data_IF_783880660829
#
_entry.id   IF_783880660829
#
_cell.length_a   1.000
_cell.length_b   1.000
_cell.length_c   1.000
_cell.angle_alpha   90.00
_cell.angle_beta   90.00
_cell.angle_gamma   90.00
#
_symmetry.space_group_name_H-M   'P 1'
#
loop_
_entity.id
_entity.type
_entity.pdbx_description
1 polymer ?
#
# COMPACT_ATOMS: atom_id res chain seq x y z
N UNK A 1 0.88 8.27 -37.47
CA UNK A 1 1.04 7.21 -36.30
C UNK A 1 -0.44 6.80 -35.39
N UNK A 2 -1.11 5.99 -35.50
CA UNK A 2 -1.86 4.74 -34.85
C UNK A 2 -1.64 4.94 -33.59
N UNK A 3 -1.51 5.95 -32.67
CA UNK A 3 -1.30 5.43 -31.10
C UNK A 3 -2.10 4.45 -30.24
N UNK A 4 -1.99 3.57 -29.90
CA UNK A 4 -2.78 2.59 -29.18
C UNK A 4 -3.33 3.25 -27.69
N UNK A 5 -4.26 3.30 -27.54
CA UNK A 5 -4.83 3.79 -26.16
C UNK A 5 -5.06 2.46 -25.62
N UNK A 6 -5.19 2.45 -24.36
CA UNK A 6 -5.27 1.76 -23.05
C UNK A 6 -6.26 2.44 -21.79
N UNK A 7 -7.33 2.01 -21.72
CA UNK A 7 -8.16 2.77 -20.41
C UNK A 7 -7.59 1.86 -19.15
N UNK A 8 -7.06 2.66 -18.14
CA UNK A 8 -6.85 1.95 -17.28
C UNK A 8 -7.59 2.62 -15.56
N UNK A 9 -7.98 1.66 -14.82
CA UNK A 9 -8.74 1.86 -13.59
C UNK A 9 -8.00 3.18 -12.74
N UNK A 10 -8.65 3.72 -12.00
CA UNK A 10 -8.48 4.98 -10.50
C UNK A 10 -8.49 4.34 -9.73
N UNK A 11 -7.34 4.33 -8.89
CA UNK A 11 -8.00 4.28 -7.16
C UNK A 11 -8.40 5.74 -6.89
N UNK A 12 -9.10 5.76 -5.89
CA UNK A 12 -9.76 6.77 -4.86
C UNK A 12 -9.89 6.83 -3.39
N UNK A 13 -9.44 7.44 -2.77
CA UNK A 13 -9.47 7.88 -1.20
C UNK A 13 -9.97 8.40 -0.70
N UNK A 14 -10.80 8.55 0.01
CA UNK A 14 -11.69 9.82 0.36
C UNK A 14 -11.26 9.78 2.39
N UNK A 15 -11.57 10.54 2.51
CA UNK A 15 -11.01 10.99 4.17
C UNK A 15 -11.55 12.00 4.16
N UNK A 16 -11.26 12.50 5.45
CA UNK A 16 -12.11 13.58 6.60
C UNK A 16 -10.47 14.25 7.11
N UNK A 17 -10.63 15.83 6.49
CA UNK A 17 -8.67 16.19 7.04
C UNK A 17 -9.09 17.17 8.03
N UNK A 18 -9.91 16.95 9.36
CA UNK A 18 -10.56 17.82 10.03
C UNK A 18 -11.47 19.16 9.58
N UNK A 19 -11.29 19.63 8.22
CA UNK A 19 -12.15 20.45 8.05
C UNK A 19 -13.45 20.01 7.17
N UNK A 20 -12.69 19.29 5.79
CA UNK A 20 -13.39 18.70 4.85
C UNK A 20 -13.47 17.35 4.50
N UNK A 21 -14.21 16.95 3.75
CA UNK A 21 -14.08 15.93 3.06
C UNK A 21 -13.26 15.60 1.77
N UNK A 22 -11.88 14.97 1.99
CA UNK A 22 -11.14 14.92 0.45
C UNK A 22 -11.49 13.63 0.37
N UNK A 23 -11.10 14.00 -1.34
CA UNK A 23 -10.64 12.79 -2.53
C UNK A 23 -9.12 12.99 -2.94
N UNK A 24 -8.87 12.14 -2.74
CA UNK A 24 -7.62 11.86 -3.27
C UNK A 24 -7.41 10.64 -4.75
N UNK A 25 -6.53 10.69 -5.61
CA UNK A 25 -6.66 9.47 -6.66
C UNK A 25 -5.15 9.19 -6.41
N UNK A 26 -5.12 7.50 -6.98
CA UNK A 26 -3.84 7.06 -7.05
C UNK A 26 -3.56 5.95 -8.38
N UNK A 27 -2.58 5.55 -8.45
CA UNK A 27 -2.77 4.59 -9.95
C UNK A 27 -2.24 3.43 -9.68
N UNK A 28 -0.96 3.39 -8.59
CA UNK A 28 -0.73 2.47 -7.99
C UNK A 28 -1.15 1.45 -6.86
N UNK A 29 -0.97 2.44 -5.73
CA UNK A 29 -1.57 1.38 -4.49
C UNK A 29 -0.86 2.70 -3.15
N UNK A 30 -2.02 2.41 -2.08
CA UNK A 30 -1.92 3.34 -0.58
C UNK A 30 -1.23 2.11 -0.31
N UNK A 31 -0.22 2.21 0.95
CA UNK A 31 0.18 1.64 1.81
C UNK A 31 -0.12 2.45 3.38
N UNK A 32 -0.14 1.38 4.47
CA UNK A 32 -0.44 2.02 5.62
C UNK A 32 0.18 0.92 6.40
N UNK A 33 0.66 2.09 7.11
CA UNK A 33 1.93 1.06 8.40
C UNK A 33 3.20 1.47 7.81
N UNK A 34 3.69 0.02 7.85
CA UNK A 34 5.03 -0.43 7.03
C UNK A 34 5.66 0.71 5.55
N UNK A 35 4.81 0.08 4.71
CA UNK A 35 5.42 0.47 3.52
C UNK A 35 5.46 1.74 3.57
N UNK A 36 4.45 2.76 4.23
CA UNK A 36 4.41 4.04 3.77
C UNK A 36 5.67 4.66 5.04
N UNK A 37 5.78 4.00 6.04
CA UNK A 37 6.60 4.23 6.92
C UNK A 37 8.16 3.99 5.97
N UNK A 38 8.43 3.40 5.25
CA UNK A 38 9.51 3.04 4.45
C UNK A 38 10.03 4.08 3.23
N UNK A 39 8.63 4.69 2.94
CA UNK A 39 8.83 6.36 2.04
C UNK A 39 9.27 7.35 3.12
N UNK A 40 8.89 7.24 4.59
CA UNK A 40 8.76 8.32 5.21
C UNK A 40 10.49 8.36 5.75
N UNK A 41 10.81 7.43 5.96
CA UNK A 41 12.20 7.14 6.17
C UNK A 41 13.27 7.82 4.86
N UNK A 42 12.98 6.63 3.96
CA UNK A 42 13.55 7.06 2.41
C UNK A 42 13.69 9.03 2.07
N UNK A 43 12.57 9.53 2.38
CA UNK A 43 12.84 10.74 1.79
C UNK A 43 13.66 11.28 3.11
N UNK A 44 13.45 11.18 4.44
CA UNK A 44 14.41 11.31 5.30
C UNK A 44 16.03 11.42 5.22
N UNK A 45 16.46 10.09 4.68
CA UNK A 45 17.59 9.65 4.49
C UNK A 45 18.32 10.36 3.57
N UNK A 46 17.84 10.83 1.92
CA UNK A 46 17.77 11.27 0.82
C UNK A 46 18.17 12.81 1.56
N UNK A 47 17.71 13.22 2.16
CA UNK A 47 18.10 14.76 2.56
C UNK A 47 19.42 14.42 3.29
N UNK A 48 19.83 12.94 3.70
CA UNK A 48 21.58 13.28 4.38
C UNK A 48 22.37 12.93 3.81
N UNK A 49 22.01 12.08 2.96
CA UNK A 49 23.05 11.54 2.43
C UNK A 49 23.05 11.08 0.51
N UNK A 50 22.09 11.84 0.46
CA UNK A 50 22.15 11.48 -1.25
C UNK A 50 22.21 10.86 -2.05
N UNK A 51 22.18 9.69 -1.64
CA UNK A 51 22.63 8.27 -2.17
C UNK A 51 21.24 7.56 -2.08
N UNK A 52 20.54 7.40 -3.13
CA UNK A 52 18.63 6.62 -3.06
C UNK A 52 18.78 5.59 -2.61
N UNK A 53 20.08 4.16 -3.36
CA UNK A 53 20.14 3.42 -2.41
C UNK A 53 20.88 2.59 -1.17
N UNK A 54 21.22 3.90 -0.89
CA UNK A 54 21.42 2.92 1.07
C UNK A 54 20.67 3.85 1.47
N UNK A 55 19.92 4.82 1.14
CA UNK A 55 18.54 5.20 1.87
C UNK A 55 17.87 4.24 1.91
N UNK A 56 17.29 3.80 1.03
CA UNK A 56 16.30 2.19 0.82
C UNK A 56 16.90 1.30 1.72
N UNK A 57 18.42 0.86 1.60
CA UNK A 57 18.45 -0.01 2.69
C UNK A 57 18.79 -0.05 4.04
N UNK A 58 18.92 1.14 4.46
CA UNK A 58 19.06 1.72 5.70
C UNK A 58 17.46 1.42 6.15
N UNK A 59 16.66 2.05 5.53
CA UNK A 59 14.94 2.04 5.72
C UNK A 59 14.74 0.85 5.46
N UNK A 60 14.76 -0.52 5.28
CA UNK A 60 14.70 -1.41 4.99
C UNK A 60 15.29 -2.47 6.46
N UNK A 61 16.55 -2.12 6.66
CA UNK A 61 17.06 -2.37 7.90
C UNK A 61 16.69 -1.83 9.09
N UNK A 62 16.10 -0.51 9.54
CA UNK A 62 15.15 0.27 10.40
C UNK A 62 14.06 -0.46 10.72
N UNK A 63 13.64 -1.41 9.78
CA UNK A 63 12.39 -2.01 9.55
C UNK A 63 12.42 -3.30 10.34
N UNK A 64 13.24 -4.14 9.98
CA UNK A 64 13.82 -5.57 10.36
C UNK A 64 14.00 -5.31 11.72
N UNK A 65 14.55 -4.14 12.60
CA UNK A 65 14.73 -3.84 14.09
C UNK A 65 13.59 -3.76 14.78
N UNK A 66 12.79 -2.52 14.12
CA UNK A 66 11.74 -2.00 15.23
C UNK A 66 10.45 -2.72 15.14
N UNK A 67 10.29 -3.83 14.26
CA UNK A 67 8.89 -5.05 14.21
C UNK A 67 7.54 -4.01 14.47
N UNK A 68 7.46 -3.16 14.19
CA UNK A 68 5.94 -1.67 14.75
C UNK A 68 5.07 -2.53 13.76
N UNK A 69 4.26 -2.87 15.08
CA UNK A 69 2.60 -3.48 14.47
C UNK A 69 2.29 -2.19 14.56
N UNK A 70 0.78 -2.48 14.70
CA UNK A 70 -0.49 -1.39 14.43
C UNK A 70 -1.85 -1.65 14.75
N UNK A 71 -2.67 -1.63 15.79
CA UNK A 71 -3.55 -1.72 16.11
C UNK A 71 -4.86 -1.41 14.65
N UNK A 72 -4.92 -2.05 13.73
CA UNK A 72 -6.11 -2.19 12.58
C UNK A 72 -7.29 -2.62 12.87
N UNK A 73 -8.08 -1.78 11.90
CA UNK A 73 -9.27 -2.37 12.05
C UNK A 73 -10.13 -2.10 10.65
N UNK A 74 -9.82 -3.09 9.65
CA UNK A 74 -10.33 -3.04 8.24
C UNK A 74 -11.89 -3.77 8.00
N UNK A 75 -12.69 -2.92 7.18
CA UNK A 75 -14.02 -3.55 6.69
C UNK A 75 -13.96 -4.03 5.17
N UNK A 76 -13.85 -5.20 4.46
CA UNK A 76 -13.15 -5.85 3.16
C UNK A 76 -14.06 -6.89 3.00
N UNK A 77 -15.05 -6.51 1.46
CA UNK A 77 -16.26 -7.48 1.72
C UNK A 77 -17.34 -8.01 2.66
N UNK A 78 -17.36 -6.83 3.55
CA UNK A 78 -18.63 -7.09 4.63
C UNK A 78 -17.64 -7.34 6.16
N UNK A 79 -16.63 -8.20 5.79
CA UNK A 79 -15.83 -8.51 7.06
C UNK A 79 -15.13 -7.69 7.61
N UNK A 80 -15.02 -7.96 8.64
CA UNK A 80 -13.96 -6.83 10.04
C UNK A 80 -13.40 -7.61 10.21
N UNK A 81 -12.00 -7.08 9.81
CA UNK A 81 -10.82 -7.50 10.21
C UNK A 81 -10.10 -6.82 11.47
N UNK A 82 -9.63 -7.73 12.04
CA UNK A 82 -9.46 -6.63 13.37
C UNK A 82 -7.71 -7.32 14.36
N UNK A 83 -6.81 -6.96 13.91
CA UNK A 83 -5.67 -7.20 14.19
C UNK A 83 -4.36 -6.25 14.57
N UNK A 84 -3.30 -6.78 15.21
CA UNK A 84 -2.65 -6.50 15.02
C UNK A 84 -1.45 -6.37 13.43
N UNK A 85 -1.37 -5.41 13.10
CA UNK A 85 -0.87 -5.59 11.43
C UNK A 85 0.22 -4.61 11.13
N UNK A 86 0.95 -5.77 10.80
CA UNK A 86 2.43 -4.50 10.40
C UNK A 86 2.44 -3.92 8.95
N UNK A 87 1.20 -4.01 8.17
CA UNK A 87 1.03 -3.24 6.82
C UNK A 87 -0.23 -3.69 5.89
N UNK A 88 -1.17 -2.65 5.76
CA UNK A 88 -2.04 -2.93 4.87
C UNK A 88 -1.63 -2.52 3.03
N UNK A 89 -1.39 -2.84 2.03
CA UNK A 89 -1.57 -2.43 1.04
C UNK A 89 -2.80 -2.96 -0.06
N UNK A 90 -3.07 -1.80 -0.75
CA UNK A 90 -4.17 -1.73 -1.36
C UNK A 90 -3.78 -1.58 -2.75
N UNK A 91 -3.78 -2.03 -3.88
CA UNK A 91 -3.01 -1.91 -4.98
C UNK A 91 -4.59 -1.95 -5.78
N UNK A 92 -4.32 -0.73 -7.33
CA UNK A 92 -5.12 -0.95 -8.38
C UNK A 92 -4.30 -1.71 -9.44
N UNK A 93 -3.05 -1.44 -8.96
CA UNK A 93 -1.40 -1.63 -9.84
C UNK A 93 -0.66 -2.73 -8.94
N UNK A 94 0.95 -3.32 -9.69
CA UNK A 94 1.30 -4.13 -8.54
C UNK A 94 2.26 -3.26 -7.28
N UNK A 95 1.94 -1.80 -7.39
CA UNK A 95 2.23 -1.31 -6.59
C UNK A 95 3.46 -1.71 -5.16
N UNK A 96 4.62 -1.16 -6.00
CA UNK A 96 6.16 -1.54 -4.77
C UNK A 96 5.72 -3.30 -4.60
N UNK A 97 5.42 -4.05 -5.34
CA UNK A 97 5.74 -5.45 -5.36
C UNK A 97 4.70 -6.06 -3.91
N UNK A 98 4.01 -5.26 -3.29
CA UNK A 98 3.35 -5.80 -2.25
C UNK A 98 2.11 -6.48 -3.14
N UNK A 99 1.35 -6.12 -4.20
CA UNK A 99 0.47 -6.33 -4.81
C UNK A 99 0.57 -6.73 -6.01
N UNK A 100 1.62 -8.00 -6.50
CA UNK A 100 2.09 -8.40 -7.48
C UNK A 100 0.81 -9.04 -8.64
N UNK A 101 -0.32 -9.42 -8.06
CA UNK A 101 -1.73 -9.65 -9.40
C UNK A 101 -2.29 -8.25 -9.18
N UNK A 102 -1.98 -7.43 -8.56
CA UNK A 102 -3.12 -5.88 -9.17
C UNK A 102 -2.82 -6.31 -10.40
N UNK A 103 -4.16 -5.53 -11.14
CA UNK A 103 -4.06 -5.24 -12.64
C UNK A 103 -4.90 -4.04 -13.04
N UNK A 104 -4.15 -3.01 -13.61
CA UNK A 104 -4.80 -1.60 -13.58
C UNK A 104 -5.90 -1.44 -14.50
N UNK A 105 -6.66 -2.71 -14.60
CA UNK A 105 -7.74 -2.58 -15.91
C UNK A 105 -8.26 -3.34 -15.49
N UNK A 106 -8.87 -3.87 -14.51
CA UNK A 106 -9.97 -5.00 -14.42
C UNK A 106 -10.98 -4.92 -13.43
N UNK A 107 -11.27 -3.59 -12.42
CA UNK A 107 -11.81 -2.63 -12.00
C UNK A 107 -12.03 -3.04 -10.61
N UNK A 108 -10.90 -4.16 -10.29
CA UNK A 108 -10.51 -4.10 -9.00
C UNK A 108 -9.57 -3.81 -8.02
N UNK A 109 -9.25 -3.94 -6.69
CA UNK A 109 -8.29 -3.77 -5.46
C UNK A 109 -7.31 -4.94 -5.46
N UNK A 110 -6.80 -5.20 -5.47
CA UNK A 110 -5.96 -6.60 -4.59
C UNK A 110 -5.18 -5.21 -3.19
N UNK A 111 -5.79 -6.29 -2.30
CA UNK A 111 -5.20 -6.25 -0.66
C UNK A 111 -4.64 -7.17 -0.04
N UNK A 112 -3.47 -6.74 0.21
CA UNK A 112 -2.35 -7.51 0.91
C UNK A 112 -2.17 -7.10 2.31
N UNK A 113 -2.74 -7.69 3.20
CA UNK A 113 -2.35 -7.42 4.36
C UNK A 113 -1.83 -8.29 5.72
N UNK A 114 -0.83 -7.75 6.00
CA UNK A 114 0.34 -8.64 6.57
C UNK A 114 0.66 -8.47 8.13
N UNK A 115 -0.12 -9.64 8.62
CA UNK A 115 -0.16 -9.75 10.00
C UNK A 115 1.67 -9.62 10.23
N UNK A 116 1.52 -10.16 12.56
CA UNK A 116 2.60 -10.09 12.59
C UNK A 116 4.18 -10.86 12.17
N UNK A 117 4.69 -10.28 11.50
CA UNK A 117 5.64 -12.24 11.24
C UNK A 117 6.76 -11.87 12.37
N UNK A 118 7.22 -12.94 12.61
CA UNK A 118 8.79 -13.60 12.87
C UNK A 118 9.81 -13.05 12.50
N UNK A 119 10.73 -13.31 13.12
CA UNK A 119 12.22 -12.47 12.66
C UNK A 119 12.33 -13.26 11.43
N UNK A 120 12.26 -14.64 11.60
CA UNK A 120 13.38 -15.43 10.15
C UNK A 120 11.95 -15.42 9.41
N UNK A 121 10.83 -14.97 9.70
CA UNK A 121 9.56 -14.90 8.94
C UNK A 121 9.91 -13.32 7.64
N UNK A 122 10.44 -12.77 8.52
CA UNK A 122 10.61 -11.38 8.15
C UNK A 122 11.77 -11.35 6.61
N UNK A 123 12.82 -11.88 7.08
CA UNK A 123 13.42 -12.39 5.68
C UNK A 123 13.35 -13.25 4.92
N UNK A 124 12.40 -14.32 5.03
CA UNK A 124 11.88 -15.06 4.17
C UNK A 124 10.88 -14.59 3.38
N UNK A 125 10.43 -13.47 4.23
CA UNK A 125 8.87 -12.50 3.31
C UNK A 125 9.73 -11.43 2.35
N UNK A 126 10.85 -10.88 2.68
CA UNK A 126 11.57 -9.87 2.21
C UNK A 126 12.58 -10.50 0.25
N UNK A 127 12.36 -12.00 1.10
CA UNK A 127 13.34 -12.62 -0.45
C UNK A 127 12.11 -13.59 -1.36
N UNK A 128 11.07 -12.94 -0.77
CA UNK A 128 9.43 -13.26 -1.77
C UNK A 128 8.77 -12.28 -2.06
N UNK A 129 9.03 -11.12 -1.50
CA UNK A 129 9.12 -9.65 -1.86
C UNK A 129 9.46 -9.40 -3.29
N UNK A 130 10.60 -9.65 -3.53
CA UNK A 130 11.87 -9.69 -4.33
C UNK A 130 11.63 -10.80 -5.59
N UNK A 131 11.46 -11.84 -4.97
CA UNK A 131 10.96 -12.55 -6.18
C UNK A 131 9.20 -12.21 -6.72
N UNK A 132 8.74 -11.41 -6.60
CA UNK A 132 7.11 -11.24 -6.66
C UNK A 132 6.15 -11.93 -6.24
N UNK A 133 6.04 -12.84 -5.16
CA UNK A 133 5.98 -14.25 -4.64
C UNK A 133 5.12 -13.77 -3.16
N UNK A 134 5.24 -12.51 -3.02
CA UNK A 134 4.97 -12.33 -1.51
C UNK A 134 3.76 -12.85 -0.79
N UNK A 135 2.60 -12.72 -1.76
CA UNK A 135 1.42 -13.30 -1.51
C UNK A 135 1.55 -15.11 -1.05
N UNK A 136 2.28 -15.44 -1.38
CA UNK A 136 2.04 -17.17 -1.08
C UNK A 136 3.09 -17.26 0.19
N UNK A 137 3.05 -16.12 0.85
CA UNK A 137 3.98 -16.50 2.73
C UNK A 137 2.95 -15.98 3.09
N UNK A 138 3.12 -16.92 4.46
CA UNK A 138 2.40 -17.38 5.62
C UNK A 138 1.36 -16.14 6.41
N UNK A 139 2.35 -15.06 6.44
CA UNK A 139 1.92 -13.93 7.36
C UNK A 139 1.13 -13.30 6.51
N UNK A 140 0.73 -13.33 5.03
CA UNK A 140 0.16 -12.56 4.04
C UNK A 140 -1.47 -13.51 3.82
N UNK A 141 -1.89 -12.37 3.88
CA UNK A 141 -3.49 -12.43 3.86
C UNK A 141 -3.70 -11.61 2.54
N UNK A 142 -4.59 -12.14 1.27
CA UNK A 142 -4.61 -11.38 0.31
C UNK A 142 -6.00 -11.36 0.32
N UNK A 143 -6.69 -10.36 -0.25
CA UNK A 143 -7.92 -10.15 -0.69
C UNK A 143 -8.36 -9.31 -2.13
N UNK A 144 -9.24 -8.97 -2.69
CA UNK A 144 -9.74 -8.83 -3.91
C UNK A 144 -11.11 -8.13 -3.56
N UNK A 145 -11.46 -6.65 -3.90
CA UNK A 145 -12.81 -6.36 -3.52
C UNK A 145 -12.51 -4.81 -4.84
N UNK A 146 -13.84 -4.63 -4.69
CA UNK A 146 -13.57 -3.40 -5.40
C UNK A 146 -13.43 -1.78 -4.07
N UNK A 147 -14.38 -2.20 -2.90
CA UNK A 147 -14.20 -1.24 -1.57
C UNK A 147 -13.82 -1.84 -0.43
N UNK A 148 -12.96 -0.63 0.11
CA UNK A 148 -12.31 -0.89 1.28
C UNK A 148 -12.44 0.28 2.71
N UNK A 149 -12.95 0.28 3.41
CA UNK A 149 -12.74 0.90 4.92
C UNK A 149 -11.88 0.81 6.06
N UNK A 150 -11.16 1.37 5.94
CA UNK A 150 -10.16 1.58 6.88
C UNK A 150 -10.45 2.69 8.20
N UNK A 151 -11.24 1.67 8.54
CA UNK A 151 -11.69 2.48 10.20
C UNK A 151 -11.14 3.09 11.12
N UNK A 152 -9.62 2.06 11.66
CA UNK A 152 -8.77 2.70 11.95
C UNK A 152 -7.48 1.59 11.63
N UNK A 153 -6.42 2.64 11.95
CA UNK A 153 -4.93 2.58 11.99
C UNK A 153 -4.59 2.88 12.86
N UNK A 154 -3.72 2.84 14.77
CA UNK A 154 -3.66 3.69 15.45
C UNK A 154 -1.93 3.50 14.83
N UNK A 155 -1.70 5.45 15.13
CA UNK A 155 -0.36 5.70 14.35
C UNK A 155 0.21 5.24 14.09
N UNK A 156 -0.38 4.38 12.52
CA UNK A 156 0.11 3.87 11.09
C UNK A 156 0.38 5.49 10.20
N UNK A 157 1.45 5.39 9.63
CA UNK A 157 1.62 6.39 8.38
C UNK A 157 0.83 5.93 7.20
N UNK A 158 0.40 6.49 6.46
CA UNK A 158 -0.29 6.62 5.33
C UNK A 158 0.41 6.99 4.07
N UNK A 159 0.85 6.27 3.27
CA UNK A 159 1.22 6.92 1.86
C UNK A 159 0.29 6.36 0.90
N UNK A 160 -0.03 7.53 -0.35
CA UNK A 160 -0.30 7.16 -1.30
C UNK A 160 0.52 7.85 -2.91
N UNK A 161 0.90 6.55 -3.62
CA UNK A 161 1.92 6.55 -4.70
C UNK A 161 2.71 7.18 -4.37
N UNK A 162 3.25 6.74 -2.53
CA UNK A 162 4.61 7.65 -2.33
C UNK A 162 4.97 8.91 -1.93
N UNK A 163 3.34 9.29 -1.92
CA UNK A 163 3.38 10.30 -1.35
C UNK A 163 2.44 10.17 0.07
N UNK A 164 3.59 10.76 1.61
CA UNK A 164 2.20 11.29 2.79
C UNK A 164 1.13 11.83 2.88
N UNK A 165 0.45 10.84 3.56
CA UNK A 165 -1.39 11.54 3.59
C UNK A 165 -0.86 12.09 5.47
N UNK A 166 -1.06 13.26 5.58
CA UNK A 166 -1.35 13.74 6.67
C UNK A 166 -2.54 13.84 7.90
N UNK A 167 -2.53 12.74 8.22
CA UNK A 167 -4.17 12.19 8.96
C UNK A 167 -4.83 11.31 8.30
N UNK A 168 -6.05 10.06 8.79
CA UNK A 168 -6.89 10.16 8.42
C UNK A 168 -7.79 9.23 8.65
N UNK A 169 -7.98 8.46 9.45
CA UNK A 169 -8.74 7.51 9.71
C UNK A 169 -10.18 8.09 10.33
N UNK A 170 -11.50 7.64 9.74
CA UNK A 170 -11.10 6.77 8.59
C UNK A 170 -11.05 7.50 7.09
N UNK A 171 -10.29 6.22 6.63
CA UNK A 171 -10.56 5.98 4.95
C UNK A 171 -11.33 5.33 4.54
N UNK A 172 -11.12 5.56 3.23
CA UNK A 172 -12.47 4.85 2.25
C UNK A 172 -12.07 4.64 0.82
N UNK A 173 -11.75 3.68 0.65
CA UNK A 173 -10.93 3.29 -0.49
C UNK A 173 -11.47 3.09 -1.54
N UNK A 174 -11.87 2.98 -2.93
CA UNK A 174 -13.02 2.93 -3.83
C UNK A 174 -11.52 2.62 -5.11
N UNK A 175 -12.19 1.93 -6.59
CA UNK A 175 -11.78 1.82 -7.61
C UNK A 175 -12.88 2.48 -8.98
N UNK A 176 -12.18 3.35 -9.22
CA UNK A 176 -13.30 4.13 -10.85
C UNK A 176 -12.76 3.33 -11.92
N UNK A 177 -13.56 2.54 -12.81
CA UNK A 177 -13.03 1.62 -14.13
C UNK A 177 -13.00 2.38 -14.85
N UNK A 178 -11.92 2.33 -15.67
CA UNK A 178 -11.63 2.65 -16.58
C UNK A 178 -11.33 4.09 -16.94
N UNK A 179 -11.39 4.60 -15.86
CA UNK A 179 -11.50 6.32 -15.64
C UNK A 179 -10.19 7.03 -16.45
N UNK A 180 -9.27 6.35 -16.63
CA UNK A 180 -8.25 7.17 -17.45
C UNK A 180 -7.89 6.57 -18.70
N UNK A 181 -7.51 7.21 -20.15
CA UNK A 181 -7.16 7.00 -21.69
C UNK A 181 -5.41 6.90 -21.40
N UNK A 182 -4.59 5.89 -21.26
CA UNK A 182 -3.01 5.70 -21.64
C UNK A 182 -3.02 5.61 -23.00
N UNK A 183 -1.56 6.57 -23.40
CA UNK A 183 -1.13 6.27 -25.12
C UNK A 183 -0.19 5.18 -24.72
N UNK A 184 -0.37 4.01 -25.05
CA UNK A 184 0.77 2.96 -24.76
C UNK A 184 1.53 2.80 -26.02
N UNK A 185 2.71 3.28 -26.08
CA UNK A 185 3.96 2.92 -26.80
C UNK A 185 4.07 1.55 -27.83
#
# INVERSE_FOLDING_TARGET
>A
IRHRTRRIDVGTCQYFDGTNHVTRYFLNAINIGLGARIVKITDQCKRFWGVKYLSWFMALLSIIFERKLYRTHLKINGEHIRGRIMTVCIGSACGYGQCPSAVPYNGWLDVSVIYRPELLQLWSGLWMLIQGRILNHKVVMPYRTQHVKVLRAQNAAVDLDGRLLDRHFPLEVGVMHEAIQLIIP
#
